data_IF_531935620266
#
_entry.id   IF_531935620266
#
_cell.length_a   1.000
_cell.length_b   1.000
_cell.length_c   1.000
_cell.angle_alpha   90.00
_cell.angle_beta   90.00
_cell.angle_gamma   90.00
#
_symmetry.space_group_name_H-M   'P 1'
#
loop_
_entity.id
_entity.type
_entity.pdbx_description
1 polymer ?
#
# COMPACT_ATOMS: atom_id res chain seq x y z
N UNK A 1 -32.27 -17.06 49.08
CA UNK A 1 -32.64 -16.31 47.95
C UNK A 1 -31.06 -16.87 47.77
N UNK A 2 -30.46 -17.49 46.77
CA UNK A 2 -29.29 -18.15 46.17
C UNK A 2 -28.97 -17.35 45.55
N UNK A 3 -28.08 -16.32 45.22
CA UNK A 3 -27.90 -15.83 44.13
C UNK A 3 -26.43 -16.63 43.39
N UNK A 4 -26.63 -16.64 42.52
CA UNK A 4 -25.90 -17.54 41.51
C UNK A 4 -25.29 -17.06 40.44
N UNK A 5 -24.10 -16.57 40.83
CA UNK A 5 -23.23 -15.95 39.99
C UNK A 5 -22.61 -16.61 38.70
N UNK A 6 -23.22 -15.94 37.59
CA UNK A 6 -22.51 -16.72 36.29
C UNK A 6 -21.24 -15.93 36.09
N UNK A 7 -20.20 -17.33 35.80
CA UNK A 7 -18.72 -17.56 35.76
C UNK A 7 -18.97 -17.29 34.07
N UNK A 8 -19.12 -15.93 33.50
CA UNK A 8 -18.85 -15.87 31.85
C UNK A 8 -17.28 -16.34 31.80
N UNK A 9 -17.44 -17.70 31.11
CA UNK A 9 -16.28 -18.30 30.69
C UNK A 9 -15.43 -17.34 29.82
N UNK A 10 -14.40 -16.61 29.73
CA UNK A 10 -13.64 -15.85 29.04
C UNK A 10 -13.24 -17.23 27.62
N UNK A 11 -13.29 -16.60 26.55
CA UNK A 11 -13.39 -17.67 25.38
C UNK A 11 -11.64 -17.36 25.40
N UNK A 12 -11.04 -18.27 25.66
CA UNK A 12 -9.26 -18.63 25.49
C UNK A 12 -8.93 -17.56 24.65
N UNK A 13 -7.94 -16.85 24.52
CA UNK A 13 -7.06 -16.13 23.91
C UNK A 13 -5.98 -17.41 23.29
N UNK A 14 -5.82 -17.41 21.99
CA UNK A 14 -4.88 -18.08 21.50
C UNK A 14 -3.96 -17.37 20.71
N UNK A 15 -2.73 -17.36 21.33
CA UNK A 15 -1.28 -16.63 20.35
C UNK A 15 -1.24 -17.55 19.33
N UNK A 16 -1.10 -17.15 18.35
CA UNK A 16 -0.26 -18.07 17.33
C UNK A 16 0.68 -17.38 16.63
N UNK A 17 2.09 -17.89 16.14
CA UNK A 17 2.66 -17.06 15.32
C UNK A 17 2.50 -16.75 13.62
N UNK A 18 2.44 -15.62 13.17
CA UNK A 18 2.33 -15.63 11.52
C UNK A 18 3.47 -15.84 10.93
N UNK A 19 3.41 -16.65 9.80
CA UNK A 19 4.32 -16.81 9.08
C UNK A 19 4.36 -16.00 7.74
N UNK A 20 5.22 -15.29 6.93
CA UNK A 20 4.74 -14.49 5.95
C UNK A 20 5.43 -15.04 4.37
N UNK A 21 4.57 -15.49 3.49
CA UNK A 21 4.74 -15.93 2.23
C UNK A 21 4.89 -15.00 1.38
N UNK A 22 5.69 -15.54 0.06
CA UNK A 22 5.52 -14.42 -1.13
C UNK A 22 4.37 -14.82 -2.03
N UNK A 23 3.36 -14.02 -2.80
CA UNK A 23 2.82 -14.25 -3.63
C UNK A 23 0.85 -14.15 -3.06
N UNK A 24 0.33 -14.50 -3.63
CA UNK A 24 -0.75 -14.64 -3.04
C UNK A 24 -1.86 -15.55 -2.60
N UNK A 25 -2.10 -15.53 -1.31
CA UNK A 25 -2.89 -16.44 -0.36
C UNK A 25 -4.40 -16.02 0.00
N UNK A 26 -4.86 -16.78 0.68
CA UNK A 26 -6.31 -16.49 0.85
C UNK A 26 -6.77 -15.34 1.14
N UNK A 27 -5.73 -14.65 2.23
CA UNK A 27 -6.04 -13.34 2.47
C UNK A 27 -4.80 -12.34 2.54
N UNK A 28 -4.59 -12.50 1.20
CA UNK A 28 -4.00 -11.60 0.19
C UNK A 28 -4.39 -10.15 0.10
N UNK A 29 -4.02 -9.04 0.31
CA UNK A 29 -4.44 -7.63 0.35
C UNK A 29 -4.96 -7.80 -1.18
N UNK A 30 -6.15 -6.85 -1.67
CA UNK A 30 -6.78 -6.93 -2.84
C UNK A 30 -5.87 -5.95 -3.87
N UNK A 31 -6.62 -5.63 -5.13
CA UNK A 31 -5.72 -4.72 -5.99
C UNK A 31 -6.30 -3.45 -5.85
N UNK A 32 -5.48 -2.60 -5.66
CA UNK A 32 -5.97 -1.24 -5.35
C UNK A 32 -5.23 -0.56 -6.84
N UNK A 33 -5.75 0.44 -6.83
CA UNK A 33 -5.44 2.06 -8.34
C UNK A 33 -4.22 2.79 -7.67
N UNK A 34 -3.44 3.37 -8.72
CA UNK A 34 -2.48 4.47 -8.30
C UNK A 34 -3.26 5.66 -7.73
N UNK A 35 -3.16 6.38 -7.33
CA UNK A 35 -3.86 8.05 -6.72
C UNK A 35 -2.59 8.69 -8.16
N UNK A 36 -3.55 9.15 -9.20
CA UNK A 36 -3.23 9.79 -10.25
C UNK A 36 -2.74 11.23 -9.78
N UNK A 37 -2.12 12.13 -9.76
CA UNK A 37 -2.29 13.67 -9.80
C UNK A 37 -3.85 14.45 -10.60
N UNK A 38 -4.29 14.84 -10.38
CA UNK A 38 -5.16 15.78 -10.82
C UNK A 38 -4.87 17.11 -10.52
N UNK A 39 -5.77 18.11 -11.01
CA UNK A 39 -5.95 19.65 -11.00
C UNK A 39 -6.16 19.92 -9.54
N UNK A 40 -6.24 21.10 -9.18
CA UNK A 40 -7.16 21.98 -8.09
C UNK A 40 -9.04 21.72 -7.91
N UNK A 41 -8.81 21.56 -9.04
CA UNK A 41 -10.76 21.60 -9.18
C UNK A 41 -11.29 20.36 -8.94
N UNK A 42 -10.06 19.25 -9.16
CA UNK A 42 -10.63 17.76 -8.97
C UNK A 42 -10.30 16.71 -7.84
N UNK A 43 -9.60 17.55 -7.15
CA UNK A 43 -8.53 16.73 -6.30
C UNK A 43 -8.44 17.52 -4.70
N UNK A 44 -8.82 17.51 -3.73
CA UNK A 44 -8.34 17.79 -2.36
C UNK A 44 -6.90 17.40 -2.00
N UNK A 45 -6.13 16.46 -2.69
CA UNK A 45 -4.88 16.14 -2.74
C UNK A 45 -3.66 17.03 -3.65
N UNK A 46 -4.22 17.78 -4.29
CA UNK A 46 -3.46 18.23 -5.35
C UNK A 46 -1.88 19.03 -5.16
N UNK A 47 -2.07 19.67 -3.63
CA UNK A 47 -1.04 19.76 -3.08
C UNK A 47 0.40 19.03 -2.35
N UNK A 48 -0.05 17.96 -2.44
CA UNK A 48 0.47 16.64 -1.75
C UNK A 48 1.50 16.35 -2.99
N UNK A 49 1.07 16.32 -4.00
CA UNK A 49 1.86 15.91 -5.63
C UNK A 49 3.11 16.96 -5.30
N UNK A 50 3.84 16.43 -5.73
CA UNK A 50 5.64 17.26 -5.72
C UNK A 50 6.15 17.17 -7.33
N UNK A 51 6.94 17.92 -7.69
CA UNK A 51 7.33 17.70 -9.44
C UNK A 51 8.54 16.78 -9.14
N UNK A 52 8.11 15.53 -10.12
CA UNK A 52 9.20 14.73 -10.42
C UNK A 52 9.85 14.70 -11.70
N UNK A 53 11.11 14.23 -12.08
CA UNK A 53 12.09 14.29 -13.00
C UNK A 53 12.11 13.14 -13.23
N UNK A 54 13.03 13.21 -14.25
CA UNK A 54 13.73 11.42 -15.01
C UNK A 54 12.87 10.99 -15.83
N UNK A 55 11.76 11.27 -16.24
CA UNK A 55 10.57 10.49 -16.85
C UNK A 55 11.24 10.55 -18.42
N UNK A 56 11.18 9.49 -18.89
CA UNK A 56 11.72 9.68 -20.71
C UNK A 56 10.77 10.46 -21.59
N UNK A 57 11.19 11.17 -22.13
CA UNK A 57 10.92 11.89 -23.41
C UNK A 57 9.94 11.41 -24.26
N UNK A 58 10.55 10.04 -24.54
CA UNK A 58 9.66 9.47 -25.59
C UNK A 58 8.39 8.64 -25.13
N UNK A 59 8.18 8.81 -23.80
CA UNK A 59 6.89 8.11 -23.38
C UNK A 59 5.94 9.47 -23.91
N UNK A 60 4.67 8.28 -23.95
CA UNK A 60 3.14 9.31 -24.63
C UNK A 60 2.08 8.77 -23.34
N UNK A 61 0.84 9.46 -23.03
CA UNK A 61 0.24 9.36 -22.43
C UNK A 61 0.89 9.47 -21.33
N UNK A 62 1.83 9.98 -20.31
CA UNK A 62 2.16 9.80 -19.20
C UNK A 62 1.38 10.53 -17.79
N UNK A 63 0.84 9.76 -16.80
CA UNK A 63 0.33 9.93 -15.76
C UNK A 63 1.26 9.27 -14.38
N UNK A 64 1.10 10.68 -13.83
CA UNK A 64 1.90 10.71 -12.87
C UNK A 64 1.47 10.47 -11.62
N UNK A 65 1.49 9.65 -9.95
CA UNK A 65 0.72 9.89 -9.33
C UNK A 65 1.21 9.44 -8.02
N UNK A 66 0.91 8.49 -7.13
CA UNK A 66 1.13 8.09 -5.76
C UNK A 66 0.63 6.47 -5.39
N UNK A 67 1.19 5.76 -4.59
CA UNK A 67 0.44 5.09 -3.96
C UNK A 67 0.67 4.68 -2.32
N UNK A 68 -0.10 5.16 -1.31
CA UNK A 68 0.33 5.02 -0.39
C UNK A 68 0.68 3.42 0.58
N UNK A 69 1.27 3.76 0.97
CA UNK A 69 1.89 2.54 1.58
C UNK A 69 0.85 2.28 3.30
N UNK A 70 1.11 3.99 3.89
CA UNK A 70 0.11 3.83 5.29
C UNK A 70 -0.92 5.28 4.97
N UNK A 71 -1.96 4.81 4.77
CA UNK A 71 -3.04 6.18 3.96
C UNK A 71 -2.94 7.22 5.00
N UNK A 72 -3.37 6.87 6.75
CA UNK A 72 -3.33 7.27 8.08
C UNK A 72 -2.62 8.42 7.84
N UNK A 73 -1.10 7.74 8.02
CA UNK A 73 0.16 8.83 8.27
C UNK A 73 0.38 9.37 7.40
N UNK A 74 0.21 9.21 6.05
CA UNK A 74 -0.04 10.27 4.60
C UNK A 74 -0.72 11.33 4.33
N UNK A 75 -2.30 11.18 5.12
CA UNK A 75 -2.79 12.00 5.76
C UNK A 75 -2.54 13.10 6.38
N UNK A 76 -2.11 12.45 7.64
CA UNK A 76 -1.36 13.31 8.69
C UNK A 76 -0.25 13.96 8.48
N UNK A 77 0.08 13.35 7.89
CA UNK A 77 1.94 14.55 7.69
C UNK A 77 1.21 15.13 6.59
N UNK A 78 0.46 15.26 5.54
CA UNK A 78 0.16 16.30 4.61
C UNK A 78 -0.91 17.34 5.38
N UNK A 79 -1.59 17.15 5.87
CA UNK A 79 -2.29 18.26 6.93
C UNK A 79 -1.39 18.86 7.88
N UNK A 80 -1.04 17.77 8.57
CA UNK A 80 0.83 18.90 9.43
C UNK A 80 1.28 20.06 8.90
N UNK A 81 1.67 19.40 7.47
CA UNK A 81 2.54 19.95 6.62
C UNK A 81 1.38 21.66 5.64
N UNK A 82 0.29 21.61 6.11
CA UNK A 82 -0.72 22.51 5.16
C UNK A 82 -0.80 22.14 3.51
N UNK A 83 -0.69 21.37 3.39
CA UNK A 83 -0.54 20.72 1.78
C UNK A 83 -2.32 20.08 1.86
N UNK A 84 -2.93 19.29 3.02
CA UNK A 84 -4.12 18.72 2.90
C UNK A 84 -5.01 20.03 3.96
N UNK A 85 -6.37 20.13 3.49
CA UNK A 85 -6.75 20.79 4.49
C UNK A 85 -7.80 20.72 5.63
N UNK A 86 -7.82 21.34 6.36
CA UNK A 86 -8.07 20.94 7.52
C UNK A 86 -9.62 20.29 7.63
N UNK A 87 -10.67 20.53 6.95
CA UNK A 87 -11.77 20.22 7.17
C UNK A 87 -12.15 18.91 6.24
N UNK A 88 -11.21 19.03 5.19
CA UNK A 88 -10.75 17.37 4.76
C UNK A 88 -10.55 16.69 5.44
N UNK A 89 -8.91 16.89 6.10
CA UNK A 89 -8.58 16.05 7.25
C UNK A 89 -9.05 15.20 7.95
N UNK A 90 -10.22 16.46 9.04
CA UNK A 90 -11.32 16.33 10.03
C UNK A 90 -12.29 15.05 8.86
N UNK A 91 -12.51 15.16 8.39
CA UNK A 91 -13.54 14.34 7.45
C UNK A 91 -12.94 12.88 7.49
N UNK A 92 -11.53 12.99 7.27
CA UNK A 92 -11.18 11.99 6.46
C UNK A 92 -10.43 10.89 8.07
N UNK A 93 -10.14 11.88 9.31
CA UNK A 93 -10.02 11.47 10.42
C UNK A 93 -11.24 10.71 11.07
N UNK A 94 -12.21 11.35 10.92
CA UNK A 94 -13.61 10.33 11.33
C UNK A 94 -13.90 9.25 10.55
N UNK A 95 -13.96 9.34 9.35
CA UNK A 95 -14.49 8.37 8.24
C UNK A 95 -13.12 7.08 8.40
N UNK A 96 -11.97 6.95 8.48
CA UNK A 96 -10.83 6.62 8.48
C UNK A 96 -10.71 5.94 9.90
N UNK A 97 -11.50 6.51 11.26
CA UNK A 97 -10.64 6.35 12.39
C UNK A 97 -9.85 6.56 12.82
N UNK A 98 -8.85 7.50 11.88
CA UNK A 98 -7.10 7.47 12.06
C UNK A 98 -7.32 7.68 13.85
N UNK A 99 -6.09 7.26 14.67
CA UNK A 99 -5.42 7.25 15.93
C UNK A 99 -4.32 8.03 15.58
N UNK A 100 -4.87 9.38 15.98
CA UNK A 100 -3.20 9.97 15.69
C UNK A 100 -1.88 9.81 17.04
N UNK A 101 -2.51 9.07 17.75
CA UNK A 101 -1.36 8.42 19.24
C UNK A 101 -0.46 7.57 18.17
N UNK A 102 -0.55 6.79 17.33
CA UNK A 102 -0.01 5.75 16.41
C UNK A 102 0.33 6.50 15.59
N UNK A 103 0.48 7.79 15.12
CA UNK A 103 1.32 8.37 13.81
C UNK A 103 2.59 8.93 13.83
N UNK A 104 3.23 8.84 13.06
CA UNK A 104 4.43 9.79 13.32
C UNK A 104 4.17 11.00 13.33
N UNK A 105 5.02 11.94 14.64
CA UNK A 105 4.49 13.15 14.49
C UNK A 105 5.61 14.14 13.58
N UNK A 106 6.70 12.96 12.88
CA UNK A 106 7.40 13.77 11.90
C UNK A 106 6.93 13.08 10.31
N UNK A 107 7.12 13.31 9.19
CA UNK A 107 7.10 12.79 7.66
C UNK A 107 7.84 12.06 8.13
N UNK A 108 7.64 10.71 7.28
CA UNK A 108 8.08 9.69 7.30
C UNK A 108 7.87 8.96 5.51
N UNK A 109 8.35 8.02 5.15
CA UNK A 109 7.97 7.54 3.76
C UNK A 109 7.17 6.29 3.82
N UNK A 110 6.12 6.96 3.98
CA UNK A 110 4.51 6.20 3.90
C UNK A 110 3.93 6.14 2.43
N UNK A 111 4.44 6.64 1.53
CA UNK A 111 4.20 6.72 0.06
C UNK A 111 5.07 6.59 -1.17
N UNK A 112 4.35 6.28 -1.88
CA UNK A 112 5.90 6.34 -3.11
C UNK A 112 5.45 6.66 -4.18
N UNK A 113 5.79 7.20 -5.22
CA UNK A 113 5.59 8.09 -6.37
C UNK A 113 5.48 6.91 -7.58
N UNK A 114 4.89 7.15 -8.27
CA UNK A 114 4.60 6.08 -9.92
C UNK A 114 4.21 7.19 -10.66
N UNK A 115 5.06 6.66 -11.61
CA UNK A 115 4.84 6.94 -13.44
C UNK A 115 4.20 6.23 -14.40
N UNK A 116 3.74 6.56 -14.93
CA UNK A 116 3.09 5.56 -15.83
C UNK A 116 2.94 6.23 -17.54
N UNK A 117 3.44 5.05 -18.64
CA UNK A 117 3.01 5.88 -20.12
C UNK A 117 3.40 4.53 -20.70
N UNK A 118 2.71 4.81 -21.90
CA UNK A 118 3.59 4.08 -23.39
C UNK A 118 4.92 4.71 -23.72
N UNK A 119 5.01 3.72 -23.63
CA UNK A 119 6.65 3.25 -23.88
C UNK A 119 7.05 3.28 -25.93
N UNK A 120 7.98 3.42 -26.16
CA UNK A 120 8.14 3.90 -27.57
C UNK A 120 8.22 2.32 -28.45
N UNK A 121 8.13 1.13 -27.71
CA UNK A 121 7.78 -0.35 -28.46
C UNK A 121 6.52 -0.23 -28.27
N UNK A 122 5.42 0.54 -27.95
CA UNK A 122 4.05 0.75 -27.38
C UNK A 122 3.37 -0.25 -26.22
N UNK A 123 4.64 -0.38 -25.05
CA UNK A 123 3.81 -1.08 -24.20
C UNK A 123 3.75 -0.26 -22.72
N UNK A 124 2.60 -0.49 -22.08
CA UNK A 124 2.58 0.22 -20.59
C UNK A 124 3.55 -0.31 -19.90
N UNK A 125 4.38 1.07 -19.72
CA UNK A 125 5.57 1.30 -18.78
C UNK A 125 5.22 1.76 -17.47
N UNK A 126 5.61 1.08 -16.10
CA UNK A 126 5.84 2.08 -14.94
C UNK A 126 7.05 1.96 -14.02
N UNK A 127 7.06 3.51 -13.90
CA UNK A 127 8.44 3.49 -12.63
C UNK A 127 7.60 3.84 -11.58
N UNK A 128 8.52 3.42 -10.70
CA UNK A 128 8.92 3.84 -9.31
C UNK A 128 9.61 4.61 -8.60
N UNK A 129 9.49 5.78 -7.93
CA UNK A 129 10.15 6.26 -7.35
C UNK A 129 10.70 5.48 -6.04
N UNK A 130 11.54 4.30 -6.27
CA UNK A 130 12.29 2.98 -4.97
C UNK A 130 13.58 3.71 -3.84
N UNK A 131 14.31 5.16 -4.04
CA UNK A 131 14.97 5.80 -3.09
C UNK A 131 14.43 6.91 -2.55
N UNK A 132 13.14 7.06 -3.25
CA UNK A 132 12.38 8.11 -2.44
C UNK A 132 13.31 10.18 -2.74
N UNK A 133 13.88 9.84 -4.27
CA UNK A 133 14.75 10.98 -4.80
C UNK A 133 14.12 11.97 -5.94
N UNK A 134 12.93 11.51 -6.20
CA UNK A 134 12.08 12.31 -6.83
C UNK A 134 12.49 12.39 -8.23
N UNK A 135 13.07 11.06 -8.44
CA UNK A 135 14.04 11.28 -9.77
C UNK A 135 13.91 10.43 -10.52
N UNK A 136 13.44 9.56 -11.86
CA UNK A 136 13.02 8.46 -12.46
C UNK A 136 14.71 8.31 -12.94
N UNK A 137 15.37 8.67 -13.28
CA UNK A 137 16.46 8.33 -14.17
C UNK A 137 17.38 6.95 -13.97
N UNK A 138 17.24 6.62 -12.82
CA UNK A 138 18.28 5.39 -12.39
C UNK A 138 16.86 4.25 -12.09
N UNK A 139 15.58 4.35 -12.11
CA UNK A 139 14.56 3.56 -12.31
C UNK A 139 14.09 2.67 -13.60
N UNK A 140 14.31 1.65 -13.08
CA UNK A 140 13.64 0.63 -14.01
C UNK A 140 12.29 0.64 -14.61
N UNK A 141 12.40 0.29 -15.84
CA UNK A 141 10.85 -0.02 -16.66
C UNK A 141 10.42 -1.12 -15.84
N UNK A 142 8.96 -1.44 -15.48
CA UNK A 142 8.37 -1.97 -15.10
C UNK A 142 7.41 -2.48 -16.20
N UNK A 143 7.06 -3.66 -16.69
CA UNK A 143 6.06 -3.87 -17.52
C UNK A 143 4.36 -5.22 -17.03
N UNK A 144 4.19 -4.14 -16.72
CA UNK A 144 2.79 -4.86 -15.80
C UNK A 144 2.30 -5.89 -16.38
N UNK A 145 1.54 -7.17 -16.26
CA UNK A 145 1.66 -8.04 -16.82
C UNK A 145 -0.15 -7.97 -16.84
N UNK A 146 -0.56 -8.68 -17.61
CA UNK A 146 -2.65 -8.48 -17.36
C UNK A 146 -2.93 -9.60 -16.25
N UNK A 147 -4.27 -8.78 -15.22
CA UNK A 147 -4.70 -9.39 -14.06
C UNK A 147 -4.83 -11.24 -14.51
N UNK A 148 -5.66 -11.18 -15.88
CA UNK A 148 -5.60 -12.64 -16.53
C UNK A 148 -4.45 -13.33 -16.28
N UNK A 149 -3.32 -12.86 -16.72
CA UNK A 149 -2.49 -13.61 -16.58
C UNK A 149 -1.61 -13.89 -15.20
N UNK A 150 -1.79 -12.79 -14.64
CA UNK A 150 -1.47 -13.48 -13.38
C UNK A 150 -2.26 -14.27 -12.18
N UNK A 151 -3.40 -14.29 -13.00
CA UNK A 151 -4.25 -15.30 -12.19
C UNK A 151 -4.12 -17.06 -12.94
N UNK A 152 -3.41 -16.80 -13.82
CA UNK A 152 -3.10 -18.34 -14.40
C UNK A 152 -1.31 -18.56 -14.38
N UNK A 153 -0.55 -17.89 -14.41
CA UNK A 153 0.82 -18.23 -13.84
C UNK A 153 1.47 -17.93 -12.46
N UNK A 154 1.04 -16.91 -11.87
CA UNK A 154 1.03 -16.32 -10.32
C UNK A 154 1.51 -15.14 -10.88
N UNK A 155 1.89 -14.03 -9.78
CA UNK A 155 3.02 -12.93 -10.27
C UNK A 155 3.99 -12.69 -10.43
N UNK A 156 4.29 -12.42 -11.68
CA UNK A 156 5.89 -12.17 -12.54
C UNK A 156 6.90 -11.31 -11.60
N UNK A 157 7.55 -12.28 -11.45
CA UNK A 157 9.00 -11.33 -10.55
C UNK A 157 9.66 -10.43 -11.25
N UNK A 158 9.40 -10.03 -12.55
CA UNK A 158 9.63 -8.81 -13.19
C UNK A 158 8.72 -7.74 -12.79
N UNK A 159 7.78 -7.78 -12.59
CA UNK A 159 6.93 -7.04 -12.45
C UNK A 159 6.57 -6.32 -10.82
N UNK A 160 7.57 -6.89 -10.41
CA UNK A 160 7.72 -6.98 -8.64
C UNK A 160 8.68 -5.61 -8.72
N UNK A 161 8.41 -4.56 -7.20
CA UNK A 161 9.30 -3.76 -7.58
C UNK A 161 9.45 -4.27 -5.67
N UNK A 162 10.29 -3.77 -5.02
CA UNK A 162 10.76 -3.45 -3.53
C UNK A 162 11.52 -2.30 -3.46
N UNK A 163 10.85 -1.92 -2.58
CA UNK A 163 11.19 -0.64 -2.02
C UNK A 163 10.82 -0.47 -0.16
N UNK A 164 12.02 0.65 0.58
CA UNK A 164 12.08 0.67 2.02
C UNK A 164 10.52 1.92 1.90
N UNK A 165 10.00 0.66 3.18
CA UNK A 165 8.78 2.18 3.65
C UNK A 165 9.07 2.12 5.22
N UNK A 166 8.76 3.42 5.97
CA UNK A 166 9.02 3.89 7.51
C UNK A 166 7.51 3.44 7.70
N UNK A 167 7.26 2.89 8.94
CA UNK A 167 6.25 2.95 9.59
C UNK A 167 6.35 3.16 11.52
N UNK A 168 5.05 3.73 11.91
CA UNK A 168 5.16 4.18 13.03
C UNK A 168 4.99 2.98 14.06
N UNK A 169 6.06 2.72 14.75
CA UNK A 169 5.33 1.55 16.10
C UNK A 169 6.21 1.91 17.11
N UNK A 170 5.19 1.54 18.27
CA UNK A 170 6.10 1.42 19.93
C UNK A 170 6.90 3.12 20.42
N UNK A 171 5.94 4.38 19.22
CA UNK A 171 6.82 5.39 19.25
C UNK A 171 8.47 5.28 18.57
N UNK A 172 8.50 4.41 17.71
CA UNK A 172 9.70 4.76 17.06
C UNK A 172 9.48 4.21 15.52
N UNK A 173 10.29 4.73 14.43
CA UNK A 173 9.88 4.78 13.04
C UNK A 173 10.44 3.87 13.01
N UNK A 174 10.33 2.45 12.26
CA UNK A 174 10.88 1.21 11.47
C UNK A 174 10.89 1.01 10.22
N UNK A 175 11.85 1.03 9.38
CA UNK A 175 11.90 0.34 7.84
C UNK A 175 11.77 -0.85 7.52
N UNK A 176 10.84 -0.89 6.86
CA UNK A 176 10.50 -2.53 6.14
C UNK A 176 10.65 -2.27 4.49
N UNK A 177 11.53 -3.05 3.94
CA UNK A 177 11.32 -3.82 2.48
C UNK A 177 9.90 -3.95 2.24
N UNK A 178 8.97 -3.33 1.73
CA UNK A 178 7.79 -3.64 0.58
C UNK A 178 7.84 -3.59 -0.54
N UNK A 179 7.18 -5.03 -0.83
CA UNK A 179 6.73 -5.41 -2.20
C UNK A 179 5.38 -4.74 -3.24
N UNK A 180 5.93 -4.49 -4.03
CA UNK A 180 4.72 -4.16 -4.70
C UNK A 180 4.50 -4.77 -5.97
N UNK A 181 3.71 -5.51 -6.58
CA UNK A 181 3.17 -5.60 -8.01
C UNK A 181 2.68 -5.16 -8.48
N UNK A 182 2.90 -4.95 -9.72
CA UNK A 182 1.99 -4.08 -10.95
C UNK A 182 0.89 -4.91 -11.45
N UNK A 183 -0.15 -4.63 -12.51
CA UNK A 183 -0.79 -5.00 -12.78
C UNK A 183 -1.66 -4.26 -14.17
N UNK A 184 -2.34 -5.15 -15.15
CA UNK A 184 -3.13 -3.87 -15.93
C UNK A 184 -4.57 -4.84 -15.67
N UNK A 185 -5.19 -3.57 -15.89
CA UNK A 185 -6.98 -4.42 -16.05
C UNK A 185 -7.79 -3.25 -16.91
N UNK A 186 -7.96 -3.49 -18.06
CA UNK A 186 -8.92 -2.55 -19.10
C UNK A 186 -8.24 -1.17 -18.92
N UNK A 187 -6.53 -1.76 -19.49
CA UNK A 187 -6.09 -0.32 -19.54
C UNK A 187 -5.19 0.40 -18.38
N UNK A 188 -6.01 0.15 -16.92
CA UNK A 188 -5.96 0.68 -16.18
C UNK A 188 -4.37 -0.01 -15.29
N UNK A 189 -3.66 1.08 -14.86
CA UNK A 189 -2.42 0.08 -13.67
C UNK A 189 -2.91 -0.14 -12.69
N UNK A 190 -2.86 -1.09 -12.22
CA UNK A 190 -3.01 -1.43 -10.67
C UNK A 190 -2.11 -1.84 -9.72
N UNK A 191 -2.45 -2.23 -8.49
CA UNK A 191 -1.31 -2.95 -7.51
C UNK A 191 -1.88 -3.27 -6.55
N UNK A 192 -0.77 -4.39 -6.17
CA UNK A 192 -1.03 -5.55 -4.76
C UNK A 192 0.35 -5.59 -3.90
N UNK A 193 -0.18 -6.18 -3.16
CA UNK A 193 1.15 -6.21 -2.48
C UNK A 193 1.17 -7.74 -2.28
N UNK A 194 2.70 -8.29 -3.09
CA UNK A 194 2.51 -9.99 -3.31
C UNK A 194 3.33 -10.73 -2.37
N UNK A 195 2.29 -10.46 -0.86
CA UNK A 195 2.96 -10.81 0.80
C UNK A 195 2.02 -11.87 1.59
N UNK A 196 1.12 -12.97 1.87
CA UNK A 196 0.21 -12.88 2.40
C UNK A 196 0.84 -13.96 4.51
N UNK A 197 -0.16 -13.12 5.07
CA UNK A 197 0.28 -14.22 6.15
C UNK A 197 -0.53 -15.51 6.21
N UNK A 198 0.24 -16.80 6.85
CA UNK A 198 -0.62 -17.89 7.55
C UNK A 198 -0.30 -18.12 9.22
N UNK A 199 -1.07 -19.09 9.52
CA UNK A 199 -0.64 -19.38 11.37
C UNK A 199 -1.35 -20.80 10.99
N UNK A 200 -0.89 -21.96 11.75
CA UNK A 200 -1.81 -22.73 11.76
C UNK A 200 -2.02 -23.16 13.56
N UNK A 201 -3.25 -23.63 13.55
CA UNK A 201 -3.67 -23.46 14.51
C UNK A 201 -4.23 -25.22 14.69
N UNK A 202 -3.74 -25.73 16.07
CA UNK A 202 -3.78 -27.13 15.98
C UNK A 202 -4.96 -27.14 17.05
N UNK A 203 -6.24 -27.86 16.43
CA UNK A 203 -7.49 -28.17 16.96
C UNK A 203 -7.07 -29.41 17.52
N UNK A 204 -6.99 -29.00 19.03
CA UNK A 204 -7.04 -30.41 19.96
C UNK A 204 -8.27 -31.61 19.59
N UNK A 205 -7.69 -33.01 19.22
CA UNK A 205 -8.53 -33.88 18.59
C UNK A 205 -9.17 -34.02 19.99
N UNK A 206 -10.48 -33.99 20.11
CA UNK A 206 -11.80 -34.74 20.97
C UNK A 206 -11.02 -36.40 21.06
N UNK A 207 -10.35 -37.00 22.00
CA UNK A 207 -10.13 -38.44 22.43
C UNK A 207 -11.30 -39.09 21.81
N UNK A 208 -11.69 -39.93 20.85
CA UNK A 208 -12.79 -40.95 20.39
C UNK A 208 -13.08 -41.59 22.08
N UNK A 209 -14.19 -41.31 22.72
CA UNK A 209 -14.69 -42.85 23.51
C UNK A 209 -15.14 -43.94 22.47
#
# INVERSE_FOLDING_TARGET
MLAGTRLLAQSPVVEVPLEFHDGHGLFAPGYGGVNWERGPNDNDWYKTYQPVKGIPASWKDVKKGNIWIDAHQFAYQNYRAGLLQADVYQGLKEGWKIDTTQLSPKPIRCFVYVVTGTTSDGKQGVLVDTNHDLDFTDERVVYPPTMLSIWKTGPLQEAIVSLPADFYRGGQVVTYPVKVLFALSDGNVLYNYPTYASASIRSGAKPSR
#
